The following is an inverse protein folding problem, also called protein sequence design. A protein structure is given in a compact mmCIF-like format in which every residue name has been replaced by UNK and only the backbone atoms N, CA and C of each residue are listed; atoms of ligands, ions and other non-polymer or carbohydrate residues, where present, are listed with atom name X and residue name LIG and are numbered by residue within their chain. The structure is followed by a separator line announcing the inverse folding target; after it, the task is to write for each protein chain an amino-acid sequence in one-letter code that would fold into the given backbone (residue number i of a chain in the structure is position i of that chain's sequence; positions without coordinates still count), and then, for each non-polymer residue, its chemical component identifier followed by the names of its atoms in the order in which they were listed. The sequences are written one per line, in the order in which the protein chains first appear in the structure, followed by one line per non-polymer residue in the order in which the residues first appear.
data_IF_462032866751
#
_entry.id   IF_462032866751
#
_cell.length_a   1.000
_cell.length_b   1.000
_cell.length_c   1.000
_cell.angle_alpha   90.00
_cell.angle_beta   90.00
_cell.angle_gamma   90.00
#
_symmetry.space_group_name_H-M   'P 1'
#
loop_
_entity.id
_entity.type
_entity.pdbx_description
1 polymer ?
#
# COMPACT_ATOMS: atom_id res chain seq x y z
N UNK A 1 -17.49 15.98 -2.16
CA UNK A 1 -17.30 15.74 -0.46
C UNK A 1 -16.99 14.51 -1.43
N UNK A 2 -16.17 13.79 -0.51
CA UNK A 2 -15.74 12.96 -0.08
C UNK A 2 -16.59 11.86 0.51
N UNK A 3 -17.17 10.61 0.59
CA UNK A 3 -17.92 9.59 1.14
C UNK A 3 -17.36 8.62 2.29
N UNK A 4 -15.64 9.06 2.39
CA UNK A 4 -15.08 8.65 3.39
C UNK A 4 -15.04 9.13 4.30
N UNK A 5 -15.10 8.39 5.86
CA UNK A 5 -14.99 9.13 6.95
C UNK A 5 -14.18 9.58 7.37
N UNK A 6 -13.81 11.12 8.13
CA UNK A 6 -12.92 11.72 8.71
C UNK A 6 -11.73 10.84 9.39
N UNK A 7 -10.16 10.95 8.81
CA UNK A 7 -9.18 10.79 9.45
C UNK A 7 -8.80 9.22 8.85
N UNK A 8 -10.23 8.64 7.98
CA UNK A 8 -10.02 6.85 7.76
C UNK A 8 -8.94 6.87 6.64
N UNK A 9 -8.62 7.82 6.14
CA UNK A 9 -7.34 7.70 4.59
C UNK A 9 -5.88 7.87 5.23
N UNK A 10 -5.69 8.94 6.47
CA UNK A 10 -4.82 9.26 7.39
C UNK A 10 -4.75 7.72 8.17
N UNK A 11 -5.15 6.89 8.69
CA UNK A 11 -5.10 5.31 9.44
C UNK A 11 -4.96 4.38 8.82
N UNK A 12 -5.47 4.33 7.42
CA UNK A 12 -4.81 3.46 6.67
C UNK A 12 -3.58 3.75 5.86
N UNK A 13 -3.38 5.41 5.67
CA UNK A 13 -1.85 5.51 5.37
C UNK A 13 -1.04 4.99 6.38
N UNK A 14 -1.31 5.44 7.73
CA UNK A 14 -0.08 5.01 8.40
C UNK A 14 -0.32 3.15 9.17
N UNK A 15 -1.07 2.42 8.80
CA UNK A 15 -1.13 1.02 8.82
C UNK A 15 -0.50 0.45 8.02
N UNK A 16 -0.63 1.30 6.82
CA UNK A 16 0.17 0.73 5.19
C UNK A 16 1.76 0.76 5.35
N UNK A 17 1.83 1.68 5.82
CA UNK A 17 3.84 2.27 6.32
C UNK A 17 3.95 1.57 7.04
N UNK A 18 3.31 1.10 8.26
CA UNK A 18 3.81 0.33 9.36
C UNK A 18 4.12 -1.02 9.24
N UNK A 19 3.12 -1.52 8.14
CA UNK A 19 3.33 -2.83 7.47
C UNK A 19 4.28 -3.17 6.89
N UNK A 20 4.85 -2.23 6.02
CA UNK A 20 5.73 -2.41 4.92
C UNK A 20 7.16 -2.21 6.11
N UNK A 21 7.09 -1.29 6.28
CA UNK A 21 8.47 -1.62 7.76
C UNK A 21 8.94 -2.25 8.46
N UNK A 22 7.68 -2.81 8.80
CA UNK A 22 7.75 -4.52 10.03
C UNK A 22 8.12 -5.51 9.59
N UNK A 23 7.62 -5.51 7.79
CA UNK A 23 7.80 -6.41 7.25
C UNK A 23 9.42 -6.27 6.81
N UNK A 24 9.54 -4.99 6.25
CA UNK A 24 11.20 -4.81 5.57
C UNK A 24 12.20 -5.48 6.75
N UNK A 25 11.88 -4.82 8.02
CA UNK A 25 12.91 -5.20 8.90
C UNK A 25 12.91 -6.64 9.14
N UNK A 26 11.74 -7.14 9.22
CA UNK A 26 11.91 -8.91 9.58
C UNK A 26 12.40 -9.78 8.22
N UNK A 27 12.47 -9.48 7.27
CA UNK A 27 12.49 -10.49 6.56
C UNK A 27 13.87 -9.57 5.38
N UNK A 28 13.68 -8.39 5.56
CA UNK A 28 14.47 -7.47 4.54
C UNK A 28 14.26 -7.37 3.58
N UNK A 29 14.53 -6.19 2.38
CA UNK A 29 14.12 -6.23 1.28
C UNK A 29 14.03 -7.45 0.40
N UNK A 30 15.10 -8.07 0.28
CA UNK A 30 14.67 -8.96 -0.85
C UNK A 30 13.48 -9.36 -0.70
N UNK A 31 13.11 -10.47 0.41
CA UNK A 31 12.28 -11.22 0.86
C UNK A 31 10.52 -10.45 1.10
N UNK A 32 10.58 -9.04 1.45
CA UNK A 32 9.36 -8.34 0.77
C UNK A 32 8.62 -8.32 -0.06
N UNK A 33 9.01 -8.67 -1.23
CA UNK A 33 8.36 -8.33 -2.15
C UNK A 33 7.54 -9.64 -2.53
N UNK A 34 7.47 -10.33 -1.68
CA UNK A 34 6.54 -11.25 -2.28
C UNK A 34 5.50 -11.89 -0.54
N UNK A 35 5.81 -10.90 0.04
CA UNK A 35 5.25 -11.01 1.63
C UNK A 35 3.79 -10.05 1.41
N UNK A 36 2.53 -11.09 1.93
CA UNK A 36 1.67 -9.96 2.43
C UNK A 36 1.45 -9.37 3.64
N UNK A 37 1.07 -7.95 2.98
CA UNK A 37 0.52 -7.46 4.11
C UNK A 37 -0.41 -7.48 4.86
N UNK A 38 -1.00 -6.95 6.17
CA UNK A 38 -2.20 -7.65 6.39
C UNK A 38 -3.49 -7.27 5.83
N UNK A 39 -4.49 -8.44 5.45
CA UNK A 39 -5.63 -8.42 5.21
C UNK A 39 -6.13 -7.36 5.25
N UNK A 40 -6.53 -7.00 6.09
CA UNK A 40 -7.71 -5.81 6.50
C UNK A 40 -6.93 -4.38 5.83
N UNK A 41 -5.62 -3.80 5.98
CA UNK A 41 -5.03 -2.88 5.41
C UNK A 41 -5.59 -2.91 3.90
N UNK A 42 -5.30 -3.88 3.10
CA UNK A 42 -5.73 -4.12 1.67
C UNK A 42 -6.94 -3.72 1.50
N UNK A 43 -7.95 -4.81 2.17
CA UNK A 43 -9.18 -4.55 2.29
C UNK A 43 -9.64 -2.78 2.68
N UNK A 44 -9.26 -2.35 3.40
CA UNK A 44 -9.27 -0.96 3.52
C UNK A 44 -8.92 -0.14 2.12
N UNK A 45 -7.70 -0.17 1.71
CA UNK A 45 -7.32 0.38 0.72
C UNK A 45 -7.91 0.32 -0.77
N UNK A 46 -8.57 -0.78 -0.94
CA UNK A 46 -9.19 -1.70 -2.06
C UNK A 46 -11.08 -0.77 -1.87
N UNK A 47 -10.68 -0.85 -0.73
CA UNK A 47 -12.63 -0.10 -0.68
C UNK A 47 -12.61 1.68 -0.81
N UNK A 48 -11.32 2.23 0.09
CA UNK A 48 -11.02 3.47 -0.14
C UNK A 48 -11.01 3.59 -2.11
N UNK A 49 -10.37 2.81 -2.96
CA UNK A 49 -9.97 2.55 -3.93
C UNK A 49 -11.26 2.70 -4.76
N UNK A 50 -12.53 1.85 -4.74
CA UNK A 50 -13.94 1.39 -4.98
C UNK A 50 -14.56 3.28 -4.69
N UNK A 51 -14.31 3.94 -3.79
CA UNK A 51 -15.12 4.86 -3.53
C UNK A 51 -14.52 6.36 -4.01
N UNK A 52 -13.31 6.28 -4.18
CA UNK A 52 -12.26 7.05 -4.35
C UNK A 52 -11.12 6.77 -4.65
N UNK A 53 -10.62 6.57 -6.10
CA UNK A 53 -9.50 5.77 -6.62
C UNK A 53 -8.17 7.12 -6.95
N UNK A 54 -8.47 8.04 -7.03
CA UNK A 54 -7.24 8.95 -6.83
C UNK A 54 -7.07 9.41 -5.45
N UNK A 55 -8.10 9.31 -4.28
CA UNK A 55 -7.57 9.13 -2.97
C UNK A 55 -7.10 8.00 -2.34
N UNK A 56 -7.11 6.76 -3.37
CA UNK A 56 -6.48 5.42 -2.68
C UNK A 56 -5.04 5.41 -3.18
N UNK A 57 -4.98 6.08 -4.23
CA UNK A 57 -3.60 6.20 -5.02
C UNK A 57 -2.51 7.12 -4.16
N UNK A 58 -3.22 8.32 -3.46
CA UNK A 58 -2.32 9.33 -2.85
C UNK A 58 -2.15 8.66 -1.62
N UNK A 59 -3.38 7.99 -0.72
CA UNK A 59 -2.88 6.81 0.18
C UNK A 59 -1.92 6.30 0.14
N UNK A 60 -1.73 5.52 -0.90
CA UNK A 60 -0.81 4.49 -0.69
C UNK A 60 0.42 5.05 -1.43
N UNK A 61 0.24 5.67 -2.22
CA UNK A 61 1.99 7.12 -1.94
C UNK A 61 2.51 7.98 -0.31
N UNK A 62 1.63 8.28 -0.24
CA UNK A 62 2.34 8.64 1.35
C UNK A 62 2.81 7.35 2.27
N UNK A 63 1.91 6.62 2.01
CA UNK A 63 2.56 5.15 3.15
C UNK A 63 3.96 4.75 2.80
N UNK A 64 3.72 5.07 1.37
CA UNK A 64 5.36 4.39 0.70
C UNK A 64 6.44 5.10 0.97
N UNK A 65 6.23 6.54 0.62
CA UNK A 65 7.29 7.93 1.02
C UNK A 65 7.68 7.43 2.67
N UNK A 66 6.44 7.51 3.19
CA UNK A 66 6.45 7.18 4.87
C UNK A 66 7.83 6.07 5.06
N UNK A 67 7.61 4.92 4.90
CA UNK A 67 7.93 3.66 4.57
C UNK A 67 9.78 4.28 4.07
N UNK A 68 10.22 5.27 3.32
CA UNK A 68 10.96 5.18 2.60
C UNK A 68 12.18 6.02 3.43
N UNK A 69 11.12 6.84 4.06
CA UNK A 69 11.92 8.13 4.79
C UNK A 69 12.22 8.25 6.16
N UNK A 70 12.08 6.85 6.39
CA UNK A 70 12.01 6.49 8.38
C UNK A 70 13.86 6.24 8.14
N UNK A 71 13.65 7.50 9.10
CA UNK A 71 15.45 8.38 9.61
C UNK A 71 16.75 6.94 10.71
N UNK A 72 16.03 7.04 11.87
CA UNK A 72 17.22 5.90 11.58
C UNK A 72 17.43 4.29 11.74
N UNK A 73 16.16 3.60 10.97
CA UNK A 73 16.38 2.78 11.08
C UNK A 73 16.68 2.58 9.26
N UNK A 74 16.43 0.72 8.96
CA UNK A 74 16.84 0.54 7.50
C UNK A 74 15.73 1.05 6.92
N UNK A 75 16.09 1.97 5.37
CA UNK A 75 14.68 2.30 5.05
C UNK A 75 14.13 1.32 4.04
N UNK A 76 12.81 1.25 3.79
CA UNK A 76 12.27 0.12 2.69
C UNK A 76 12.29 1.37 1.68
N UNK A 77 13.37 0.83 0.24
CA UNK A 77 13.04 1.20 -0.78
C UNK A 77 11.84 1.17 -1.60
N UNK A 78 11.19 3.11 -2.33
CA UNK A 78 9.87 2.45 -3.08
C UNK A 78 9.66 1.36 -3.74
N UNK A 79 10.80 0.81 -4.53
CA UNK A 79 10.28 0.19 -5.34
C UNK A 79 9.99 -1.89 -4.85
N UNK A 80 10.64 -2.09 -3.88
CA UNK A 80 9.97 -3.04 -2.87
C UNK A 80 9.04 -2.93 -2.61
N UNK A 81 8.24 -1.58 -1.91
CA UNK A 81 7.25 -1.40 -1.56
C UNK A 81 6.25 -1.40 -2.37
N UNK A 82 6.51 -1.01 -3.45
CA UNK A 82 5.66 -1.04 -4.72
C UNK A 82 5.53 -2.44 -4.77
N UNK A 83 6.28 -3.27 -4.70
CA UNK A 83 5.86 -4.65 -5.85
C UNK A 83 5.14 -5.69 -4.04
N UNK A 84 5.92 -5.30 -3.02
CA UNK A 84 4.67 -6.15 -2.08
C UNK A 84 3.71 -5.48 -2.09
N UNK A 85 3.44 -4.13 -2.26
CA UNK A 85 1.57 -3.74 -2.35
C UNK A 85 1.12 -4.64 -3.57
N UNK A 86 1.68 -4.22 -4.42
CA UNK A 86 1.18 -5.34 -6.00
C UNK A 86 0.98 -6.45 -5.47
N UNK A 87 1.83 -7.65 -5.11
CA UNK A 87 1.59 -8.60 -4.73
C UNK A 87 0.50 -8.94 -3.60
N UNK A 88 0.09 -7.93 -2.47
CA UNK A 88 -1.01 -8.08 -1.60
C UNK A 88 -2.02 -7.78 -2.34
N UNK A 89 -2.22 -6.70 -3.12
CA UNK A 89 -3.05 -6.36 -3.89
C UNK A 89 -4.16 -7.25 -4.69
N UNK A 90 -3.15 -8.54 -5.09
CA UNK A 90 -3.70 -9.72 -5.92
C UNK A 90 -3.60 -10.55 -5.45
N UNK A 91 -3.85 -10.76 -3.94
CA UNK A 91 -4.25 -11.65 -2.55
C UNK A 91 -5.90 -11.60 -2.44
N UNK A 92 -6.57 -12.59 -2.17
CA UNK A 92 -7.93 -12.44 -2.15
C UNK A 92 -8.22 -11.87 -0.72
N UNK A 93 -9.34 -11.03 -0.69
CA UNK A 93 -9.51 -10.02 0.32
C UNK A 93 -10.90 -10.02 0.30
N UNK A 94 -12.01 -10.66 0.79
CA UNK A 94 -13.27 -10.25 1.00
C UNK A 94 -13.54 -9.39 1.95
N UNK A 95 -14.88 -8.15 1.59
CA UNK A 95 -15.78 -8.37 0.06
C UNK A 95 -14.96 -7.86 -1.50
N UNK A 96 -13.68 -7.28 -0.87
CA UNK A 96 -13.27 -6.94 -2.46
C UNK A 96 -12.51 -7.82 -3.29
N UNK A 97 -12.73 -8.85 -2.97
CA UNK A 97 -11.97 -10.07 -3.89
C UNK A 97 -10.52 -9.78 -4.31
N UNK A 98 -9.95 -11.05 -5.15
CA UNK A 98 -8.42 -10.77 -5.50
C UNK A 98 -8.52 -9.59 -6.57
N UNK A 99 -7.55 -9.17 -7.17
CA UNK A 99 -7.10 -8.02 -7.45
C UNK A 99 -6.63 -8.73 -9.08
N UNK A 100 -6.76 -8.61 -10.59
CA UNK A 100 -6.51 -9.21 -11.30
C UNK A 100 -4.62 -8.41 -11.30
N UNK A 101 -3.50 -9.09 -11.80
CA UNK A 101 -2.31 -8.50 -11.61
C UNK A 101 -2.21 -6.63 -12.96
N UNK A 102 -3.04 -6.78 -13.45
CA UNK A 102 -3.02 -5.69 -14.88
C UNK A 102 -3.72 -4.65 -13.84
N UNK A 103 -4.74 -4.88 -13.10
CA UNK A 103 -4.85 -4.08 -12.01
C UNK A 103 -4.44 -3.22 -10.71
N UNK A 104 -3.45 -4.27 -10.18
CA UNK A 104 -2.75 -4.38 -9.63
C UNK A 104 -1.43 -3.69 -10.39
N UNK A 105 -0.94 -3.76 -10.91
CA UNK A 105 -0.16 -2.87 -11.70
C UNK A 105 -0.17 -1.83 -12.24
N UNK A 106 -1.77 -1.21 -12.88
CA UNK A 106 -1.85 -0.03 -12.96
C UNK A 106 -2.32 0.68 -12.15
N UNK A 107 -2.30 0.42 -10.59
CA UNK A 107 -2.92 0.98 -9.45
C UNK A 107 -1.33 1.48 -9.09
N UNK A 108 -0.03 0.44 -8.66
CA UNK A 108 1.04 0.79 -8.51
C UNK A 108 1.56 1.31 -9.27
N UNK A 109 1.53 1.70 -10.75
CA UNK A 109 2.14 2.61 -11.44
C UNK A 109 1.77 3.99 -11.45
N UNK A 110 0.29 4.23 -11.19
CA UNK A 110 0.21 5.47 -11.08
C UNK A 110 0.04 6.06 -9.43
N UNK A 111 0.65 5.24 -8.54
CA UNK A 111 1.09 5.27 -7.15
C UNK A 111 2.72 6.15 -7.37
N UNK A 112 3.34 5.23 -8.05
CA UNK A 112 4.99 5.74 -8.24
C UNK A 112 4.96 7.03 -9.42
N UNK A 113 3.91 7.27 -10.17
CA UNK A 113 3.92 7.90 -10.81
C UNK A 113 3.10 9.56 -9.95
N UNK A 114 2.70 9.23 -9.05
CA UNK A 114 2.65 10.19 -8.14
C UNK A 114 3.47 11.25 -7.47
N UNK A 115 4.24 9.75 -6.77
CA UNK A 115 5.38 10.08 -6.07
C UNK A 115 6.66 11.59 -6.89
N UNK A 116 6.65 10.95 -8.29
CA UNK A 116 7.30 11.79 -9.42
C UNK A 116 7.19 13.56 -9.77
#
# INVERSE_FOLDING_TARGET
MSNLPAGVTGAIGHALAFNLRHYGQQFGTDDLRFTDLYVDVIKALKWVHSVDPAMAVRVARHALQDAADEGDKLPVPLKDSALCLRHSLTQSSVPYGKWSEDQADAFVTAVLLDIN
#
